data_IF_254358509329
#
_entry.id   IF_254358509329
#
_cell.length_a   1.000
_cell.length_b   1.000
_cell.length_c   1.000
_cell.angle_alpha   90.00
_cell.angle_beta   90.00
_cell.angle_gamma   90.00
#
_symmetry.space_group_name_H-M   'P 1'
#
loop_
_entity.id
_entity.type
_entity.pdbx_description
1 polymer ?
#
# COMPACT_ATOMS: atom_id res chain seq x y z
N UNK A 1 31.57 -8.82 -1.20
CA UNK A 1 30.74 -9.64 -1.51
C UNK A 1 30.24 -9.39 -0.45
N UNK A 2 28.80 -8.13 -0.17
CA UNK A 2 27.92 -7.60 0.66
C UNK A 2 26.91 -8.29 0.71
N UNK A 3 26.41 -9.94 0.43
CA UNK A 3 25.55 -10.40 -0.50
C UNK A 3 24.74 -9.67 0.66
N UNK A 4 23.99 -8.73 1.57
CA UNK A 4 22.74 -8.91 2.32
C UNK A 4 21.99 -7.58 2.34
N UNK A 5 21.44 -6.76 1.09
CA UNK A 5 20.48 -6.08 1.00
C UNK A 5 19.46 -5.92 0.17
N UNK A 6 19.14 -7.82 0.27
CA UNK A 6 17.71 -8.03 0.05
C UNK A 6 16.31 -8.01 1.62
N UNK A 7 15.91 -7.42 1.88
CA UNK A 7 14.87 -7.62 3.25
C UNK A 7 14.24 -9.20 2.44
N UNK A 8 14.80 -9.72 4.04
CA UNK A 8 14.45 -11.22 4.21
C UNK A 8 12.38 -11.83 3.35
N UNK A 9 11.68 -10.53 3.26
CA UNK A 9 10.69 -10.61 2.97
C UNK A 9 10.19 -9.66 1.72
N UNK A 10 9.60 -9.93 0.75
CA UNK A 10 9.11 -9.53 -0.35
C UNK A 10 8.00 -8.08 0.03
N UNK A 11 8.75 -6.83 0.83
CA UNK A 11 7.28 -6.32 0.72
C UNK A 11 5.98 -6.37 -0.36
N UNK A 12 4.88 -6.44 -0.10
CA UNK A 12 3.86 -6.39 -1.10
C UNK A 12 2.69 -5.81 -0.89
N UNK A 13 2.41 -5.45 -1.45
CA UNK A 13 0.83 -3.99 -1.12
C UNK A 13 0.11 -4.12 -2.19
N UNK A 14 -1.22 -3.65 -1.88
CA UNK A 14 -1.91 -4.03 -2.55
C UNK A 14 -3.44 -3.04 -2.30
N UNK A 15 -3.95 -2.13 -3.72
CA UNK A 15 -4.25 -1.50 -3.96
C UNK A 15 -6.29 -1.86 -3.34
N UNK A 16 -6.79 -1.72 -2.07
CA UNK A 16 -8.12 -2.15 -2.24
C UNK A 16 -9.37 -0.33 -2.59
N UNK A 17 -10.51 -0.82 -3.49
CA UNK A 17 -11.30 0.43 -3.70
C UNK A 17 -12.42 0.18 -2.48
N UNK A 18 -12.59 1.17 -1.68
CA UNK A 18 -13.34 1.33 -0.44
C UNK A 18 -14.56 2.43 -0.81
N UNK A 19 -15.56 2.02 -0.23
CA UNK A 19 -17.13 3.35 -1.00
C UNK A 19 -16.81 3.80 0.48
N UNK A 20 -16.78 4.93 1.09
CA UNK A 20 -17.03 5.52 2.35
C UNK A 20 -18.58 6.19 2.70
N UNK A 21 -18.77 6.31 3.20
CA UNK A 21 -19.92 7.67 3.71
C UNK A 21 -21.06 7.65 2.99
N UNK A 22 -22.46 8.27 2.79
CA UNK A 22 -23.33 8.42 2.10
C UNK A 22 -23.57 7.52 0.83
N UNK A 23 -24.49 6.64 0.48
CA UNK A 23 -24.51 6.56 -0.64
C UNK A 23 -24.37 7.35 -2.12
N UNK A 24 -25.11 8.56 -1.50
CA UNK A 24 -25.28 9.37 -2.54
C UNK A 24 -24.45 10.11 -2.60
N UNK A 25 -23.13 9.87 -1.91
CA UNK A 25 -21.70 11.18 -2.27
C UNK A 25 -20.90 9.97 -3.24
N UNK A 26 -20.59 8.82 -3.43
CA UNK A 26 -20.08 8.21 -3.87
C UNK A 26 -18.10 8.34 -3.42
N UNK A 27 -18.16 8.20 -2.01
CA UNK A 27 -16.81 8.75 -1.89
C UNK A 27 -15.82 7.41 -2.12
N UNK A 28 -15.35 7.36 -3.30
CA UNK A 28 -14.40 6.13 -3.77
C UNK A 28 -13.05 6.86 -2.92
N UNK A 29 -12.54 5.66 -2.06
CA UNK A 29 -11.16 6.29 -0.97
C UNK A 29 -10.48 4.73 -1.85
N UNK A 30 -9.17 4.71 -1.60
CA UNK A 30 -8.23 3.62 -2.50
C UNK A 30 -7.27 3.64 -0.93
N UNK A 31 -7.51 2.51 -0.54
CA UNK A 31 -6.78 1.92 0.69
C UNK A 31 -5.63 1.06 0.29
N UNK A 32 -4.46 1.38 0.94
CA UNK A 32 -3.30 0.75 0.30
C UNK A 32 -3.55 -0.18 1.30
N UNK A 33 -3.14 -1.77 1.42
CA UNK A 33 -2.67 -2.98 2.11
C UNK A 33 -2.00 -3.61 2.00
N UNK A 34 -1.38 -4.04 3.06
CA UNK A 34 -0.29 -5.44 3.04
C UNK A 34 -0.75 -6.30 3.96
N UNK A 35 -0.13 -7.51 3.68
CA UNK A 35 -0.03 -8.73 4.33
C UNK A 35 1.02 -9.31 4.93
N UNK A 36 2.17 -8.43 4.98
CA UNK A 36 4.10 -8.37 5.17
C UNK A 36 3.88 -8.49 6.85
N UNK A 37 3.32 -7.78 7.28
CA UNK A 37 3.40 -7.89 8.75
C UNK A 37 2.11 -8.79 9.55
N UNK A 38 1.07 -8.08 9.12
CA UNK A 38 -0.81 -8.66 9.60
C UNK A 38 -1.15 -8.79 8.42
N UNK A 39 -2.32 -9.88 8.24
CA UNK A 39 -3.18 -9.81 7.02
C UNK A 39 -4.09 -8.65 7.28
N UNK A 40 -4.23 -8.14 6.13
CA UNK A 40 -5.13 -6.93 5.44
C UNK A 40 -4.51 -5.57 6.65
N UNK A 41 -3.49 -5.52 6.68
CA UNK A 41 -3.22 -4.08 7.29
C UNK A 41 -3.35 -3.23 6.69
N UNK A 42 -3.40 -1.99 6.96
CA UNK A 42 -3.95 -0.99 6.19
C UNK A 42 -2.37 0.25 6.49
N UNK A 43 -2.22 0.28 5.26
CA UNK A 43 -0.97 1.40 5.09
C UNK A 43 -1.31 2.42 5.07
N UNK A 44 -2.34 3.36 4.12
CA UNK A 44 -2.44 4.61 3.60
C UNK A 44 -3.68 4.16 2.75
N UNK A 45 -4.68 5.66 3.18
CA UNK A 45 -5.75 6.17 2.36
C UNK A 45 -5.53 6.91 1.65
N UNK A 46 -5.97 6.64 0.35
CA UNK A 46 -6.04 8.07 -0.55
C UNK A 46 -7.48 8.48 -1.39
N UNK A 47 -7.33 9.23 -1.86
CA UNK A 47 -8.77 9.65 -2.33
C UNK A 47 -8.29 9.74 -4.02
N UNK A 48 -7.07 9.20 -4.29
CA UNK A 48 -7.26 8.73 -5.73
C UNK A 48 -6.34 7.75 -5.78
N UNK A 49 -6.70 7.01 -6.99
CA UNK A 49 -5.94 5.82 -7.25
C UNK A 49 -4.43 6.18 -7.91
N UNK A 50 -3.96 6.88 -8.37
CA UNK A 50 -2.78 7.14 -8.48
C UNK A 50 -1.95 7.54 -7.46
N UNK A 51 -2.65 8.34 -6.60
CA UNK A 51 -1.69 8.19 -5.46
C UNK A 51 -1.41 7.08 -4.31
N UNK A 52 -2.50 6.07 -4.36
CA UNK A 52 -2.52 4.46 -4.00
C UNK A 52 -1.18 3.48 -4.51
N UNK A 53 -1.64 3.79 -6.11
CA UNK A 53 -0.52 3.04 -6.87
C UNK A 53 0.92 3.71 -6.68
N UNK A 54 1.27 5.07 -6.46
CA UNK A 54 2.46 5.65 -6.15
C UNK A 54 3.26 5.07 -4.50
N UNK A 55 2.02 5.22 -3.87
CA UNK A 55 2.38 5.09 -2.25
C UNK A 55 2.57 3.39 -2.38
N UNK A 56 2.43 2.53 -3.23
CA UNK A 56 2.26 1.31 -3.63
C UNK A 56 3.80 1.13 -3.78
N UNK A 57 3.91 1.65 -4.97
CA UNK A 57 5.27 1.80 -5.20
C UNK A 57 6.22 1.88 -4.68
N UNK A 58 6.30 3.10 -3.53
CA UNK A 58 7.43 3.30 -2.66
C UNK A 58 7.35 2.59 -1.30
N UNK A 59 6.30 1.51 -1.48
CA UNK A 59 6.41 0.60 -0.11
C UNK A 59 6.86 -0.62 -0.80
N UNK A 60 7.04 -1.26 -1.67
CA UNK A 60 7.20 -2.32 -2.49
C UNK A 60 9.09 -1.99 -2.83
N UNK A 61 9.06 -0.63 -2.81
CA UNK A 61 10.53 -0.42 -3.55
C UNK A 61 11.43 -0.78 -2.65
N UNK A 62 12.51 -1.68 -3.00
CA UNK A 62 13.80 -1.55 -1.71
C UNK A 62 14.42 -0.82 -1.57
N UNK A 63 14.58 0.38 -1.74
CA UNK A 63 15.40 1.48 -1.41
C UNK A 63 14.67 2.17 -0.40
N UNK A 64 13.68 2.15 -0.10
CA UNK A 64 13.37 2.24 1.75
C UNK A 64 14.42 1.96 2.09
N UNK A 65 15.32 2.30 2.70
CA UNK A 65 16.71 2.19 3.39
C UNK A 65 16.12 2.54 4.85
N UNK A 66 15.75 1.53 5.88
CA UNK A 66 15.27 1.58 7.05
C UNK A 66 16.38 2.51 7.77
#
# INVERSE_FOLDING_TARGET
>A
MRDYDQPAYPRSARVVVVFRGDPNLNLRRFELRTDDIEPNTLLSEHDTEQEALDAKHRYEDEALEL
#
